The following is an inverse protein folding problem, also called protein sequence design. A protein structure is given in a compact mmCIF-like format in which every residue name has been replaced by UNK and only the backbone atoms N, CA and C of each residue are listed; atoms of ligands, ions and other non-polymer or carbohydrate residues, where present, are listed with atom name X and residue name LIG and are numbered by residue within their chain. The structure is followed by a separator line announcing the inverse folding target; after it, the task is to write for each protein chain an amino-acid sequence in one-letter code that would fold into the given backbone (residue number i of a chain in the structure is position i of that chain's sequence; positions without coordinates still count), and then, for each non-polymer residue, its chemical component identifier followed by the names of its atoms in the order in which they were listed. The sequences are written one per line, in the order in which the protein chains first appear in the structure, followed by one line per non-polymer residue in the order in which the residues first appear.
data_IF_431900114614
#
_entry.id   IF_431900114614
#
_cell.length_a   1.000
_cell.length_b   1.000
_cell.length_c   1.000
_cell.angle_alpha   90.00
_cell.angle_beta   90.00
_cell.angle_gamma   90.00
#
_symmetry.space_group_name_H-M   'P 1'
#
loop_
_entity.id
_entity.type
_entity.pdbx_description
1 polymer ?
#
# COMPACT_ATOMS: atom_id res chain seq x y z
N UNK A 1 -16.38 -22.61 13.22
CA UNK A 1 -15.11 -21.75 12.48
C UNK A 1 -14.14 -21.07 13.91
N UNK A 2 -13.46 -22.25 13.96
CA UNK A 2 -12.49 -21.52 15.10
C UNK A 2 -11.51 -20.31 14.77
N UNK A 3 -11.65 -19.31 15.46
CA UNK A 3 -10.41 -18.66 14.98
C UNK A 3 -9.61 -19.04 15.89
N UNK A 4 -8.22 -18.86 15.30
CA UNK A 4 -7.36 -19.23 15.65
C UNK A 4 -6.20 -17.94 16.06
N UNK A 5 -6.30 -18.02 17.64
CA UNK A 5 -5.64 -17.57 18.60
C UNK A 5 -3.67 -16.92 18.68
N UNK A 6 -3.65 -15.68 19.30
CA UNK A 6 -1.96 -15.80 19.63
C UNK A 6 -0.98 -17.07 19.82
N UNK A 7 -2.09 -18.16 20.48
CA UNK A 7 -1.28 -18.96 21.08
C UNK A 7 -1.17 -20.12 19.88
N UNK A 8 -2.26 -20.03 19.10
CA UNK A 8 -1.87 -21.33 18.19
C UNK A 8 -0.98 -21.65 16.38
N UNK A 9 0.46 -20.73 17.00
CA UNK A 9 1.37 -20.79 16.54
C UNK A 9 2.33 -20.55 16.80
N UNK A 10 3.42 -21.57 15.99
CA UNK A 10 4.59 -22.13 16.81
C UNK A 10 5.44 -21.35 16.35
N UNK A 11 5.66 -20.32 15.82
CA UNK A 11 6.39 -19.40 15.13
C UNK A 11 6.89 -19.87 13.68
N UNK A 12 6.84 -21.36 13.06
CA UNK A 12 7.26 -21.50 12.08
C UNK A 12 7.03 -20.78 10.78
N UNK A 13 6.24 -19.72 10.73
CA UNK A 13 6.36 -18.90 9.17
C UNK A 13 6.30 -17.71 10.31
N UNK A 14 6.79 -16.99 11.08
CA UNK A 14 6.70 -15.59 11.77
C UNK A 14 7.45 -14.36 11.74
N UNK A 15 7.83 -14.86 10.20
CA UNK A 15 8.91 -13.36 9.46
C UNK A 15 7.82 -13.28 8.49
N UNK A 16 7.26 -12.15 8.23
CA UNK A 16 6.88 -11.49 7.23
C UNK A 16 7.25 -9.55 7.09
N UNK A 17 7.57 -9.46 5.55
CA UNK A 17 8.12 -8.43 5.22
C UNK A 17 6.61 -7.19 5.75
N UNK A 18 6.76 -5.83 6.24
CA UNK A 18 5.96 -5.09 6.20
C UNK A 18 6.22 -3.53 6.17
N UNK A 19 5.93 -2.80 5.13
CA UNK A 19 6.11 -1.56 5.02
C UNK A 19 5.64 -0.23 5.88
N UNK A 20 6.89 -0.07 6.67
CA UNK A 20 6.13 1.69 7.59
C UNK A 20 5.86 2.46 6.95
N UNK A 21 4.69 3.04 7.15
CA UNK A 21 3.87 3.78 6.43
C UNK A 21 4.24 5.33 7.23
N UNK A 22 4.84 5.40 8.70
CA UNK A 22 5.32 6.64 8.79
C UNK A 22 6.75 7.57 8.17
N UNK A 23 6.85 8.38 7.95
CA UNK A 23 7.97 9.05 7.28
C UNK A 23 9.15 9.26 8.96
N UNK A 24 10.45 9.24 8.07
CA UNK A 24 11.59 8.88 8.75
C UNK A 24 11.93 10.18 9.94
N UNK A 25 11.49 11.43 10.22
CA UNK A 25 11.33 12.32 11.08
C UNK A 25 10.43 12.18 12.81
N UNK A 26 9.51 10.61 12.49
CA UNK A 26 9.19 9.86 13.54
C UNK A 26 10.25 9.40 14.08
N UNK A 27 10.74 10.29 15.25
CA UNK A 27 11.68 9.28 15.71
C UNK A 27 11.25 8.35 16.99
N UNK A 28 11.70 7.43 17.31
CA UNK A 28 11.60 6.25 18.62
C UNK A 28 10.66 5.62 17.92
N UNK A 29 9.24 6.02 17.20
CA UNK A 29 8.49 4.79 16.81
C UNK A 29 8.49 4.79 15.09
N UNK A 30 7.56 3.77 14.39
CA UNK A 30 6.88 3.69 13.62
C UNK A 30 5.30 2.98 13.45
N UNK A 31 5.09 3.30 12.36
CA UNK A 31 3.65 2.62 12.15
C UNK A 31 3.36 1.50 11.06
N UNK A 32 2.57 0.94 10.83
CA UNK A 32 2.40 -0.23 10.07
C UNK A 32 0.44 -0.25 10.12
N UNK A 33 -0.12 -0.45 8.44
CA UNK A 33 -1.09 -0.04 8.35
C UNK A 33 -0.95 -2.32 7.78
N UNK A 34 -2.06 -2.93 8.85
CA UNK A 34 -1.70 -4.44 8.40
C UNK A 34 -3.23 -5.00 8.11
N UNK A 35 -3.71 -5.51 7.27
CA UNK A 35 -4.99 -6.29 7.02
C UNK A 35 -5.07 -7.08 7.52
N UNK A 36 -6.58 -7.66 8.22
CA UNK A 36 -6.42 -9.03 8.78
C UNK A 36 -7.02 -9.77 8.16
N UNK A 37 -6.30 -10.78 7.74
CA UNK A 37 -6.79 -11.83 7.26
C UNK A 37 -7.11 -13.39 7.56
N UNK A 38 -8.25 -13.24 7.67
CA UNK A 38 -8.50 -14.89 7.91
C UNK A 38 -7.94 -16.07 8.57
N UNK A 39 -7.36 -16.19 7.37
CA UNK A 39 -5.83 -17.17 7.17
C UNK A 39 -4.93 -17.08 7.45
N UNK A 40 -4.53 -15.70 7.68
CA UNK A 40 -3.41 -15.32 7.61
C UNK A 40 -2.96 -14.90 9.31
N UNK A 41 -1.73 -16.27 9.56
CA UNK A 41 -0.97 -15.98 10.93
C UNK A 41 -0.53 -14.79 11.57
N UNK A 42 0.19 -14.42 10.81
CA UNK A 42 0.48 -13.30 11.35
C UNK A 42 0.03 -11.97 11.39
N UNK A 43 -0.84 -11.62 10.86
CA UNK A 43 -1.66 -10.64 10.52
C UNK A 43 -3.34 -10.69 11.60
N UNK A 44 -3.48 -12.32 12.20
CA UNK A 44 -3.94 -12.21 13.20
C UNK A 44 -3.36 -12.11 14.15
N UNK A 45 -2.18 -12.75 14.24
CA UNK A 45 -1.26 -12.50 15.84
C UNK A 45 -0.85 -11.03 16.39
N UNK A 46 -0.53 -10.40 15.03
CA UNK A 46 -0.57 -8.76 15.02
C UNK A 46 -1.89 -8.14 15.33
N UNK A 47 -3.04 -8.63 15.21
CA UNK A 47 -4.44 -7.65 15.70
C UNK A 47 -4.72 -8.29 17.09
N UNK A 48 -4.37 -9.43 17.45
CA UNK A 48 -4.45 -9.50 18.74
C UNK A 48 -3.48 -9.41 20.00
N UNK A 49 -2.86 -8.47 19.52
CA UNK A 49 -1.68 -7.70 20.39
C UNK A 49 -2.43 -7.00 21.39
N UNK A 50 -1.65 -7.12 22.60
CA UNK A 50 -2.08 -5.73 23.30
C UNK A 50 -1.47 -4.78 23.92
N UNK A 51 -2.16 -3.66 24.06
CA UNK A 51 -1.06 -1.71 24.17
C UNK A 51 0.18 -2.86 25.37
N UNK A 52 1.71 -2.35 24.75
CA UNK A 52 2.41 -2.65 25.34
C UNK A 52 3.21 -4.03 25.17
N UNK A 53 2.77 -5.09 24.51
CA UNK A 53 3.41 -6.02 23.87
C UNK A 53 4.41 -5.88 23.37
N UNK A 54 5.24 -6.89 23.17
CA UNK A 54 7.01 -6.75 23.37
C UNK A 54 6.69 -7.06 21.89
N UNK A 55 7.58 -7.07 20.31
CA UNK A 55 7.59 -7.80 19.15
C UNK A 55 8.86 -7.70 18.40
N UNK A 56 9.22 -8.97 18.13
CA UNK A 56 10.41 -8.61 17.92
C UNK A 56 10.45 -8.19 16.35
N UNK A 57 11.45 -7.53 15.80
CA UNK A 57 11.34 -6.95 14.32
C UNK A 57 12.78 -7.07 14.01
N UNK A 58 13.49 -6.98 12.72
CA UNK A 58 14.57 -6.72 12.36
C UNK A 58 14.12 -5.90 11.47
N UNK A 59 15.64 -4.80 10.65
CA UNK A 59 14.97 -4.11 9.50
C UNK A 59 15.86 -4.95 8.09
N UNK A 60 15.45 -5.08 7.46
CA UNK A 60 15.66 -5.93 6.25
C UNK A 60 16.68 -5.16 5.47
N UNK A 61 17.47 -5.71 4.24
CA UNK A 61 18.42 -4.61 3.21
C UNK A 61 17.36 -3.77 2.41
N UNK A 62 17.33 -2.57 2.25
CA UNK A 62 16.23 -1.82 1.35
C UNK A 62 16.29 -2.54 0.28
N UNK A 63 15.07 -2.48 -0.61
CA UNK A 63 14.73 -3.24 -1.83
C UNK A 63 13.77 -2.09 -2.44
N UNK A 64 14.25 -0.99 -2.13
CA UNK A 64 13.26 0.18 -2.57
C UNK A 64 14.17 0.92 -3.80
N UNK A 65 13.17 0.56 -5.00
CA UNK A 65 14.27 0.89 -6.72
C UNK A 65 14.26 2.49 -6.57
N UNK A 66 13.48 3.26 -5.68
CA UNK A 66 13.99 4.78 -6.04
C UNK A 66 13.34 5.32 -4.76
N UNK A 67 13.93 6.40 -4.11
CA UNK A 67 13.63 6.70 -2.94
C UNK A 67 13.37 8.44 -3.02
N UNK A 68 12.86 9.04 -2.41
CA UNK A 68 12.85 10.70 -2.31
C UNK A 68 14.42 11.20 -2.33
N UNK A 69 15.08 12.42 -3.02
CA UNK A 69 13.83 13.16 -3.83
C UNK A 69 13.49 13.26 -4.71
N UNK A 70 13.11 11.95 -5.62
CA UNK A 70 13.22 12.23 -7.24
C UNK A 70 13.26 13.18 -8.35
N UNK A 71 14.67 12.76 -8.00
CA UNK A 71 15.73 14.01 -8.64
C UNK A 71 14.58 14.11 -10.51
N UNK A 72 14.89 15.59 -10.67
CA UNK A 72 14.79 15.16 -12.19
C UNK A 72 12.90 14.74 -12.87
N UNK A 73 12.14 15.03 -11.79
CA UNK A 73 10.78 14.41 -12.02
C UNK A 73 10.03 15.56 -11.67
N UNK A 74 9.19 15.72 -12.60
CA UNK A 74 7.94 17.16 -12.20
C UNK A 74 6.55 16.58 -11.73
N UNK A 75 6.28 15.20 -12.59
CA UNK A 75 5.11 14.59 -12.27
C UNK A 75 5.65 12.87 -11.85
N UNK A 76 4.19 12.12 -10.83
CA UNK A 76 5.24 11.20 -10.23
C UNK A 76 3.72 10.48 -10.42
N UNK A 77 3.63 9.41 -11.25
CA UNK A 77 2.62 8.46 -11.16
C UNK A 77 2.34 7.63 -10.23
N UNK A 78 2.04 6.90 -9.15
CA UNK A 78 2.29 5.86 -8.40
C UNK A 78 0.57 5.17 -8.60
N UNK A 79 1.10 3.76 -8.40
CA UNK A 79 0.40 2.58 -8.76
C UNK A 79 0.61 1.43 -7.58
N UNK A 80 -0.79 1.47 -7.41
CA UNK A 80 -1.17 0.12 -6.28
C UNK A 80 -2.18 -0.48 -5.98
N UNK A 81 -2.04 -1.05 -4.91
CA UNK A 81 -3.47 -2.00 -4.97
C UNK A 81 -3.09 -2.59 -3.35
N UNK A 82 -4.37 -2.90 -3.33
CA UNK A 82 -5.18 -3.48 -1.15
C UNK A 82 -3.66 -2.63 -0.42
N UNK A 83 -3.03 -3.92 0.12
CA UNK A 83 -2.06 -3.17 0.90
C UNK A 83 -0.89 -2.46 0.72
N UNK A 84 -0.64 -2.65 -0.48
CA UNK A 84 0.62 -1.50 -1.50
C UNK A 84 0.19 -0.66 -1.60
N UNK A 85 -1.05 -0.05 -0.55
CA UNK A 85 -0.88 1.50 -0.70
C UNK A 85 0.56 1.83 0.73
N UNK A 86 0.88 0.93 1.16
CA UNK A 86 2.03 1.40 2.53
C UNK A 86 3.06 2.36 1.76
N UNK A 87 4.20 1.56 0.66
CA UNK A 87 5.38 2.63 0.02
C UNK A 87 4.73 3.86 -0.25
N UNK A 88 3.51 4.14 -0.81
CA UNK A 88 2.89 5.00 -1.56
C UNK A 88 2.24 5.99 -0.49
N UNK A 89 2.12 5.93 0.63
CA UNK A 89 1.53 6.77 1.72
C UNK A 89 2.84 7.26 2.39
N UNK A 90 3.75 6.81 2.50
CA UNK A 90 4.85 7.40 3.01
C UNK A 90 5.54 7.71 1.60
N UNK A 91 5.83 7.80 0.78
CA UNK A 91 6.17 8.30 -0.18
C UNK A 91 5.44 9.88 -0.32
N UNK A 92 3.93 9.99 -0.64
CA UNK A 92 2.96 10.93 -0.50
C UNK A 92 3.09 12.03 1.01
N UNK A 93 3.54 11.32 1.77
CA UNK A 93 3.49 11.87 3.41
C UNK A 93 4.78 12.69 2.57
N UNK A 94 5.82 12.47 2.74
CA UNK A 94 7.12 13.26 2.26
C UNK A 94 6.92 14.05 1.27
N UNK A 95 6.48 14.11 -0.11
CA UNK A 95 5.86 14.64 -1.47
C UNK A 95 5.42 16.11 -0.77
N UNK A 96 4.35 15.37 -0.28
CA UNK A 96 3.28 16.59 0.15
C UNK A 96 3.26 17.38 1.44
N UNK A 97 4.40 16.92 2.11
CA UNK A 97 4.99 17.32 3.86
C UNK A 97 6.46 18.18 3.42
N UNK A 98 6.84 18.17 2.70
CA UNK A 98 7.83 18.82 2.11
C UNK A 98 8.00 20.24 1.94
N UNK A 99 8.18 21.16 2.59
CA UNK A 99 8.33 22.81 2.03
C UNK A 99 8.67 23.03 0.77
N UNK A 100 7.92 23.65 -0.30
CA UNK A 100 9.00 23.79 -1.56
C UNK A 100 8.65 23.10 -2.71
N UNK A 101 8.21 22.14 -2.40
CA UNK A 101 8.29 20.78 -3.22
C UNK A 101 6.65 20.95 -3.92
N UNK A 102 6.69 20.88 -5.07
CA UNK A 102 5.76 21.36 -6.62
C UNK A 102 5.24 20.49 -7.34
N UNK A 103 5.77 19.18 -7.31
CA UNK A 103 5.45 18.25 -8.20
C UNK A 103 3.99 17.97 -8.06
N UNK A 104 3.53 17.55 -9.33
CA UNK A 104 2.55 16.89 -9.38
C UNK A 104 2.04 15.52 -8.62
N UNK A 105 1.07 14.70 -8.06
CA UNK A 105 1.10 13.28 -8.00
C UNK A 105 -0.16 12.75 -8.64
N UNK A 106 0.03 11.55 -9.36
CA UNK A 106 -1.14 11.19 -9.22
C UNK A 106 -1.13 9.60 -8.74
N UNK A 107 -2.29 9.00 -8.00
CA UNK A 107 -2.36 7.82 -7.02
C UNK A 107 -3.21 7.23 -7.95
N UNK A 108 -3.17 5.89 -8.90
CA UNK A 108 -3.73 5.04 -9.21
C UNK A 108 -4.20 3.63 -8.29
N UNK A 109 -5.29 3.84 -7.23
CA UNK A 109 -5.16 2.78 -6.26
C UNK A 109 -6.30 1.77 -6.72
N UNK A 110 -6.15 0.31 -6.80
CA UNK A 110 -6.62 -1.08 -7.13
C UNK A 110 -7.38 -1.38 -5.57
N UNK A 111 -8.87 -1.41 -5.34
CA UNK A 111 -9.13 -2.40 -4.35
C UNK A 111 -10.23 -3.50 -4.90
N UNK A 112 -10.89 -4.11 -4.85
CA UNK A 112 -11.65 -4.97 -4.88
C UNK A 112 -13.18 -4.44 -4.75
N UNK A 113 -13.33 -3.87 -3.56
CA UNK A 113 -14.58 -3.13 -3.14
C UNK A 113 -14.40 -1.17 -2.72
N UNK A 114 -15.37 -0.46 -2.73
CA UNK A 114 -14.82 0.51 -2.50
C UNK A 114 -14.73 0.60 -0.76
N UNK A 115 -15.62 -0.44 -0.27
CA UNK A 115 -15.16 -0.86 1.11
C UNK A 115 -13.87 -1.11 1.21
N UNK A 116 -13.45 -1.62 0.61
CA UNK A 116 -11.79 -2.15 0.79
C UNK A 116 -10.68 -1.04 0.77
N UNK A 117 -11.18 -0.08 0.14
CA UNK A 117 -10.01 1.31 0.66
C UNK A 117 -9.55 1.42 1.68
N UNK A 118 -8.11 1.39 1.95
CA UNK A 118 -8.02 1.38 3.06
C UNK A 118 -6.93 3.04 2.70
N UNK A 119 -7.16 3.67 3.85
CA UNK A 119 -6.91 5.23 4.47
C UNK A 119 -7.77 6.04 3.83
N UNK A 120 -9.20 5.76 3.51
CA UNK A 120 -9.45 6.58 2.01
C UNK A 120 -9.54 8.56 2.73
N UNK A 121 -10.05 7.97 4.13
CA UNK A 121 -10.27 9.43 4.78
C UNK A 121 -8.82 10.06 4.21
N UNK A 122 -7.91 9.70 4.47
CA UNK A 122 -6.62 10.27 5.02
C UNK A 122 -5.90 10.92 3.34
N UNK A 123 -6.20 9.98 2.48
CA UNK A 123 -6.18 10.43 1.50
C UNK A 123 -7.05 11.47 0.23
N UNK A 124 -8.24 11.44 1.20
CA UNK A 124 -9.21 12.58 0.44
C UNK A 124 -8.35 13.49 0.97
N UNK A 125 -8.55 14.37 2.37
CA UNK A 125 -7.88 15.05 3.37
C UNK A 125 -6.58 15.57 2.75
N UNK A 126 -5.98 14.81 2.41
CA UNK A 126 -4.75 15.50 1.51
C UNK A 126 -4.50 15.40 0.51
N UNK A 127 -5.40 15.13 -0.65
CA UNK A 127 -5.94 15.35 -1.63
C UNK A 127 -6.69 16.84 -1.78
N UNK A 128 -7.61 17.22 -0.92
CA UNK A 128 -8.20 18.23 -0.55
C UNK A 128 -7.27 19.72 -0.24
N UNK A 129 -5.99 19.30 0.62
CA UNK A 129 -5.33 19.97 0.83
C UNK A 129 -3.74 20.17 -0.01
N UNK A 130 -4.13 19.53 -1.32
CA UNK A 130 -2.60 19.52 -1.51
C UNK A 130 -2.57 20.59 -2.98
N UNK A 131 -3.99 21.63 -3.12
CA UNK A 131 -3.89 22.71 -3.82
C UNK A 131 -3.69 21.94 -5.40
N UNK A 132 -4.10 20.58 -5.04
CA UNK A 132 -4.58 20.37 -6.98
C UNK A 132 -2.93 19.52 -7.42
N UNK A 133 -2.06 19.57 -6.05
CA UNK A 133 -0.54 18.58 -6.54
C UNK A 133 -0.81 17.00 -6.09
N UNK A 134 -2.17 16.56 -5.60
CA UNK A 134 -2.35 15.12 -5.98
C UNK A 134 -3.89 15.14 -6.34
N UNK A 135 -3.41 14.07 -7.27
CA UNK A 135 -4.60 13.29 -7.75
C UNK A 135 -5.12 11.86 -7.27
N UNK A 136 -5.91 11.43 -6.35
CA UNK A 136 -6.78 9.97 -6.23
C UNK A 136 -6.96 9.24 -7.53
N UNK A 137 -7.40 8.56 -7.84
CA UNK A 137 -7.77 7.63 -9.10
C UNK A 137 -8.20 6.25 -8.30
N UNK A 138 -9.27 6.16 -7.68
CA UNK A 138 -9.58 4.91 -7.30
C UNK A 138 -10.17 3.82 -8.26
N UNK A 139 -9.62 2.81 -8.26
CA UNK A 139 -10.12 1.41 -9.46
C UNK A 139 -10.84 0.50 -8.61
N UNK A 140 -11.97 0.22 -8.78
CA UNK A 140 -12.69 -0.59 -8.02
C UNK A 140 -13.21 -1.81 -9.20
N UNK A 141 -12.74 -3.21 -8.54
CA UNK A 141 -14.11 -3.99 -9.00
C UNK A 141 -13.43 -5.57 -9.14
N UNK A 142 -14.72 -6.20 -9.06
CA UNK A 142 -14.45 -7.99 -8.30
C UNK A 142 -15.01 -8.82 -9.79
N UNK A 143 -15.64 -8.30 -10.94
CA UNK A 143 -16.15 -9.10 -11.48
C UNK A 143 -15.08 -9.58 -12.78
N UNK A 144 -14.80 -10.36 -13.46
CA UNK A 144 -14.21 -11.07 -14.26
C UNK A 144 -14.31 -9.78 -15.58
N UNK A 145 -13.24 -9.40 -16.25
CA UNK A 145 -13.17 -9.01 -17.73
C UNK A 145 -14.07 -9.53 -18.44
N UNK A 146 -14.67 -8.99 -19.47
CA UNK A 146 -15.14 -10.16 -20.57
C UNK A 146 -14.03 -10.41 -21.41
N UNK A 147 -14.19 -11.23 -22.11
CA UNK A 147 -13.07 -12.02 -22.88
C UNK A 147 -12.75 -11.03 -23.83
N UNK A 148 -11.28 -11.10 -23.82
CA UNK A 148 -10.75 -10.19 -24.95
C UNK A 148 -11.51 -10.20 -26.28
N UNK A 149 -11.03 -8.70 -26.51
CA UNK A 149 -11.37 -8.42 -28.01
C UNK A 149 -11.23 -8.99 -29.43
N UNK A 150 -11.33 -9.21 -30.49
CA UNK A 150 -10.17 -9.27 -31.38
C UNK A 150 -9.09 -8.32 -31.37
N UNK A 151 -8.38 -9.23 -31.76
CA UNK A 151 -7.01 -7.98 -31.81
C UNK A 151 -6.50 -7.52 -30.26
N UNK A 152 -6.76 -7.75 -28.84
CA UNK A 152 -5.99 -7.81 -28.03
C UNK A 152 -5.72 -9.08 -27.85
N UNK A 153 -4.41 -9.30 -28.38
CA UNK A 153 -3.21 -10.35 -28.49
C UNK A 153 -2.18 -9.51 -27.76
N UNK A 154 -1.14 -10.41 -26.79
CA UNK A 154 0.03 -10.20 -26.62
C UNK A 154 0.92 -10.09 -27.69
N UNK A 155 1.79 -9.05 -27.78
CA UNK A 155 2.85 -8.82 -29.25
C UNK A 155 3.95 -8.98 -28.34
N UNK A 156 5.08 -8.62 -29.33
CA UNK A 156 6.38 -8.28 -28.81
C UNK A 156 6.88 -7.14 -27.56
N UNK A 157 5.57 -6.28 -27.99
CA UNK A 157 6.25 -5.21 -27.44
C UNK A 157 5.26 -4.91 -26.11
N UNK A 158 4.11 -5.31 -26.03
CA UNK A 158 3.61 -5.45 -24.60
C UNK A 158 2.87 -6.67 -24.60
N UNK A 159 1.82 -7.15 -23.42
CA UNK A 159 1.61 -8.01 -22.48
C UNK A 159 -0.17 -7.68 -22.73
N UNK A 160 -0.87 -8.48 -23.33
CA UNK A 160 -2.21 -8.15 -23.25
C UNK A 160 -3.09 -9.33 -22.48
N UNK A 161 -2.78 -9.09 -21.31
CA UNK A 161 -3.55 -9.99 -20.04
C UNK A 161 -4.93 -9.27 -19.33
N UNK A 162 -6.04 -9.55 -19.13
CA UNK A 162 -7.21 -9.45 -18.73
C UNK A 162 -6.90 -9.19 -17.34
N UNK A 163 -7.25 -9.02 -16.27
CA UNK A 163 -7.12 -9.04 -15.12
C UNK A 163 -6.98 -7.83 -14.06
N UNK A 164 -7.63 -8.00 -12.83
CA UNK A 164 -7.70 -6.95 -11.95
C UNK A 164 -6.03 -6.06 -11.18
N UNK A 165 -5.34 -5.01 -10.96
CA UNK A 165 -4.62 -4.97 -10.29
C UNK A 165 -5.27 -5.01 -8.60
N UNK A 166 -5.06 -6.54 -7.88
CA UNK A 166 -5.25 -6.52 -6.50
C UNK A 166 -4.13 -6.48 -5.37
#
# INVERSE_FOLDING_TARGET
NSMLGKDDWDGSDAVRPYTPMSDNSMLGKFELLVKRYDSGAASQWLHGLEIGAKVGFKHIKFNIKAQYPFEGKKTITMICAGTGITPMYQALWKLLGTPGDDRQVTLLYGNKSPTDILMKEQLDEWAAKSAGRLKVVHVVGMTPDPPPIPGWETTSTYIAELGWVD
#
